data_IF_933553753376
#
_entry.id   IF_933553753376
#
_cell.length_a   1.000
_cell.length_b   1.000
_cell.length_c   1.000
_cell.angle_alpha   90.00
_cell.angle_beta   90.00
_cell.angle_gamma   90.00
#
_symmetry.space_group_name_H-M   'P 1'
#
loop_
_entity.id
_entity.type
_entity.pdbx_description
1 polymer ?
#
# COMPACT_ATOMS: atom_id res chain seq x y z
N UNK A 1 8.70 -27.97 1.39
CA UNK A 1 6.63 -27.25 1.31
C UNK A 1 7.40 -25.59 1.23
N UNK A 2 6.56 -24.74 0.81
CA UNK A 2 6.55 -23.45 0.96
C UNK A 2 6.54 -23.41 2.08
N UNK A 3 6.52 -22.67 2.95
CA UNK A 3 6.42 -21.89 4.41
C UNK A 3 4.93 -21.05 3.96
N UNK A 4 4.79 -20.49 2.97
CA UNK A 4 3.52 -19.89 3.13
C UNK A 4 2.51 -20.07 1.44
N UNK A 5 1.49 -20.45 2.09
CA UNK A 5 0.49 -20.87 0.52
C UNK A 5 -0.61 -19.83 -0.26
N UNK A 6 -0.12 -18.64 0.50
CA UNK A 6 -0.95 -17.11 0.15
C UNK A 6 0.41 -15.99 0.39
N UNK A 7 -0.12 -15.19 -0.50
CA UNK A 7 0.83 -13.46 -0.67
C UNK A 7 -0.46 -12.66 -0.41
N UNK A 8 -0.39 -11.83 0.59
CA UNK A 8 -1.59 -10.66 0.40
C UNK A 8 -0.44 -9.26 0.08
N UNK A 9 -1.03 -9.04 -1.07
CA UNK A 9 -0.17 -7.58 -1.31
C UNK A 9 -0.85 -6.51 -1.12
N UNK A 10 0.11 -5.41 -0.17
CA UNK A 10 -0.05 -4.28 -0.48
C UNK A 10 -0.13 -3.45 -2.12
N UNK A 11 -0.99 -2.57 -2.54
CA UNK A 11 -0.77 -1.75 -3.87
C UNK A 11 0.16 -0.59 -3.71
N UNK A 12 -0.53 0.65 -3.08
CA UNK A 12 0.51 1.79 -2.90
C UNK A 12 1.62 1.75 -1.94
N UNK A 13 2.58 1.90 -3.53
CA UNK A 13 4.15 1.71 -2.34
C UNK A 13 5.04 0.70 -2.64
N UNK A 14 4.18 -0.35 -2.46
CA UNK A 14 4.45 -1.71 -2.55
C UNK A 14 4.58 -2.32 -3.98
N UNK A 15 3.81 -2.77 -4.52
CA UNK A 15 3.16 -3.08 -6.39
C UNK A 15 3.91 -1.85 -7.19
N UNK A 16 2.95 -0.56 -6.99
CA UNK A 16 3.06 0.59 -7.28
C UNK A 16 4.08 1.50 -6.73
N UNK A 17 4.80 2.06 -8.04
CA UNK A 17 5.87 2.77 -7.61
C UNK A 17 5.36 4.51 -7.31
N UNK A 18 4.64 4.80 -6.62
CA UNK A 18 3.76 6.11 -6.81
C UNK A 18 4.49 6.70 -5.45
N UNK A 19 5.52 6.63 -4.44
CA UNK A 19 6.15 7.69 -3.60
C UNK A 19 6.59 9.28 -4.41
N UNK A 20 7.20 9.23 -5.56
CA UNK A 20 7.04 10.56 -5.98
C UNK A 20 6.36 11.55 -6.11
N UNK A 21 5.35 10.72 -7.10
CA UNK A 21 3.82 11.03 -7.21
C UNK A 21 2.83 11.62 -5.81
N UNK A 22 2.80 10.86 -4.58
CA UNK A 22 2.67 11.38 -3.25
C UNK A 22 3.16 12.29 -2.88
N UNK A 23 4.03 12.31 -3.11
CA UNK A 23 5.04 13.60 -2.12
C UNK A 23 4.50 14.66 -3.60
N UNK A 24 4.92 14.82 -4.68
CA UNK A 24 3.94 16.13 -5.32
C UNK A 24 2.85 16.45 -5.18
N UNK A 25 2.00 15.64 -5.07
CA UNK A 25 0.56 15.90 -4.76
C UNK A 25 0.47 16.47 -3.29
N UNK A 26 0.92 16.28 -2.57
CA UNK A 26 1.31 16.32 -1.22
C UNK A 26 1.65 17.95 -1.02
N UNK A 27 2.78 18.36 -1.74
CA UNK A 27 3.42 19.31 -1.95
C UNK A 27 2.69 20.40 -2.79
N UNK A 28 2.16 20.01 -3.54
CA UNK A 28 1.11 20.91 -4.41
C UNK A 28 -0.18 21.41 -3.69
N UNK A 29 -0.31 20.57 -2.70
CA UNK A 29 -1.32 21.08 -1.55
C UNK A 29 -1.03 21.64 -0.81
N UNK A 30 -0.13 21.64 0.13
CA UNK A 30 1.03 22.40 0.90
C UNK A 30 0.66 23.64 0.04
N UNK A 31 1.92 23.46 -0.94
CA UNK A 31 1.96 24.94 -1.86
C UNK A 31 0.71 26.00 -2.09
N UNK A 32 -0.11 25.53 -1.80
CA UNK A 32 -1.61 26.03 -2.54
C UNK A 32 -2.19 26.65 -0.81
N UNK A 33 -1.99 26.40 0.09
CA UNK A 33 -1.72 26.65 1.38
C UNK A 33 -0.76 27.40 2.26
N UNK A 34 0.49 27.88 1.38
CA UNK A 34 1.58 28.23 1.81
C UNK A 34 2.14 27.57 3.05
N UNK A 35 2.16 26.51 3.22
CA UNK A 35 2.65 25.81 3.97
C UNK A 35 3.91 25.33 3.74
N UNK A 36 4.85 24.66 4.65
CA UNK A 36 6.16 24.16 4.92
C UNK A 36 5.67 22.84 3.03
N UNK A 37 6.92 22.93 2.65
CA UNK A 37 6.96 21.36 1.69
C UNK A 37 7.54 20.33 2.41
N UNK A 38 7.18 19.15 1.95
CA UNK A 38 8.44 17.66 2.52
C UNK A 38 9.45 17.19 1.23
N UNK A 39 10.14 17.14 2.14
CA UNK A 39 11.30 16.42 1.07
C UNK A 39 10.49 14.84 1.61
N UNK A 40 11.05 13.60 0.54
CA UNK A 40 10.57 12.58 0.44
C UNK A 40 10.96 11.75 1.89
N UNK A 41 12.06 12.01 2.24
CA UNK A 41 12.91 11.53 3.59
C UNK A 41 11.72 12.29 4.86
N UNK A 42 10.95 13.16 4.99
CA UNK A 42 10.37 14.11 5.49
C UNK A 42 9.01 13.07 5.45
N UNK A 43 8.72 13.29 4.37
CA UNK A 43 7.46 12.36 3.98
C UNK A 43 7.50 10.96 4.54
N UNK A 44 8.26 9.96 3.99
CA UNK A 44 8.81 8.70 4.48
C UNK A 44 8.79 8.46 6.66
N UNK A 45 9.20 9.40 6.70
CA UNK A 45 9.47 8.97 7.71
C UNK A 45 8.33 9.57 8.88
N UNK A 46 6.97 10.62 8.28
CA UNK A 46 6.16 10.80 8.82
C UNK A 46 4.94 10.15 8.66
N UNK A 47 5.06 9.68 7.35
CA UNK A 47 3.78 9.62 6.55
C UNK A 47 3.06 8.07 7.54
N UNK A 48 1.98 7.84 7.70
CA UNK A 48 1.03 6.91 8.00
C UNK A 48 -0.42 7.11 8.75
N UNK A 49 -1.10 6.14 9.45
CA UNK A 49 -2.53 5.99 9.57
C UNK A 49 -2.72 6.33 10.73
N UNK A 50 -4.01 6.71 11.54
CA UNK A 50 -5.02 7.15 10.10
C UNK A 50 -3.90 8.83 9.34
N UNK A 51 -4.75 8.34 8.50
CA UNK A 51 -4.23 9.66 7.51
C UNK A 51 -4.50 10.93 8.46
N UNK A 52 -5.49 11.42 8.87
CA UNK A 52 -6.11 12.80 9.36
C UNK A 52 -5.32 13.15 10.51
N UNK A 53 -4.27 12.61 10.99
CA UNK A 53 -2.97 12.88 12.26
C UNK A 53 -1.82 12.65 11.28
N UNK A 54 -1.75 12.13 9.96
CA UNK A 54 -0.59 12.59 9.35
C UNK A 54 -0.68 14.08 8.68
N UNK A 55 -2.14 14.33 8.19
CA UNK A 55 -2.41 15.72 7.76
C UNK A 55 -2.23 16.82 8.62
N UNK A 56 -2.51 16.56 9.90
CA UNK A 56 -2.09 16.97 11.13
C UNK A 56 -0.85 17.33 11.48
N UNK A 57 -0.37 16.67 11.39
CA UNK A 57 1.42 16.86 11.18
C UNK A 57 2.06 17.29 10.82
N UNK A 58 1.60 17.20 9.46
CA UNK A 58 2.17 18.11 8.10
C UNK A 58 1.74 19.76 7.81
N UNK A 59 0.82 20.02 8.65
CA UNK A 59 0.22 21.40 8.92
C UNK A 59 -1.29 21.62 8.70
N UNK A 60 -1.72 20.73 8.01
CA UNK A 60 -3.02 21.36 7.12
C UNK A 60 -3.86 21.66 8.84
N UNK A 61 -4.94 22.35 8.39
CA UNK A 61 -5.96 22.88 9.78
C UNK A 61 -7.01 22.31 9.64
N UNK A 62 -7.36 21.11 10.21
CA UNK A 62 -8.90 20.27 10.52
C UNK A 62 -10.06 20.53 10.59
N UNK A 63 -9.98 22.09 11.19
CA UNK A 63 -11.20 22.46 11.47
C UNK A 63 -11.86 23.61 10.43
N UNK A 64 -10.43 24.14 9.49
CA UNK A 64 -10.86 25.12 8.30
C UNK A 64 -11.36 24.25 7.41
N UNK A 65 -10.21 22.71 6.76
CA UNK A 65 -10.49 21.87 6.02
C UNK A 65 -10.68 20.90 6.49
N UNK A 66 -12.17 19.72 6.40
CA UNK A 66 -12.17 18.43 6.93
C UNK A 66 -11.74 17.37 6.11
N UNK A 67 -11.34 16.59 6.90
CA UNK A 67 -10.84 15.28 6.38
C UNK A 67 -11.39 15.21 4.97
N UNK A 68 -12.93 15.38 4.73
CA UNK A 68 -13.10 14.28 3.48
C UNK A 68 -12.75 16.06 2.47
N UNK A 69 -13.23 16.76 2.41
CA UNK A 69 -12.46 18.08 1.66
C UNK A 69 -11.03 17.82 1.08
N UNK A 70 -9.72 17.25 1.98
CA UNK A 70 -8.58 17.06 1.57
C UNK A 70 -8.39 16.00 1.18
N UNK A 71 -9.50 14.72 1.24
CA UNK A 71 -9.22 13.65 0.87
C UNK A 71 -9.41 13.53 -1.14
N UNK A 72 -10.51 14.34 -1.20
CA UNK A 72 -10.73 15.03 -2.49
C UNK A 72 -10.31 15.38 -2.98
N UNK A 73 -9.64 16.77 -2.75
CA UNK A 73 -8.43 17.40 -2.95
C UNK A 73 -7.12 16.58 -3.02
N UNK A 74 -6.94 15.78 -2.60
CA UNK A 74 -6.05 15.12 -2.71
C UNK A 74 -6.07 13.87 -4.10
N UNK A 75 -7.29 13.04 -4.24
CA UNK A 75 -7.67 12.33 -5.27
C UNK A 75 -8.12 12.68 -7.10
N UNK A 76 -8.05 14.25 -6.96
CA UNK A 76 -8.54 15.19 -7.66
C UNK A 76 -6.87 15.54 -8.49
N UNK A 77 -5.92 15.86 -7.06
CA UNK A 77 -4.43 16.35 -7.49
C UNK A 77 -3.47 15.25 -7.54
N UNK A 78 -3.20 14.03 -7.18
CA UNK A 78 -2.94 12.68 -7.38
C UNK A 78 -3.21 12.05 -8.56
N UNK A 79 -4.84 12.33 -9.37
CA UNK A 79 -4.83 11.92 -10.69
C UNK A 79 -4.39 12.71 -12.19
N UNK A 80 -4.07 13.90 -11.38
CA UNK A 80 -3.02 15.02 -12.86
C UNK A 80 -1.46 13.92 -13.36
N UNK A 81 -1.19 13.09 -12.06
CA UNK A 81 0.00 12.50 -12.09
C UNK A 81 -0.14 11.10 -12.73
N UNK A 82 -1.49 10.48 -12.75
CA UNK A 82 -2.29 9.19 -12.88
C UNK A 82 -1.16 8.57 -14.48
N UNK A 83 -0.66 9.40 -15.30
CA UNK A 83 -0.04 8.95 -16.48
C UNK A 83 1.66 8.52 -16.33
N UNK A 84 2.06 8.98 -14.96
CA UNK A 84 3.47 8.97 -14.50
C UNK A 84 3.42 7.76 -13.99
N UNK A 85 2.94 7.03 -13.68
CA UNK A 85 2.97 5.88 -12.43
C UNK A 85 2.92 4.52 -13.51
N UNK A 86 3.84 3.98 -12.74
CA UNK A 86 4.85 2.53 -12.70
C UNK A 86 4.52 1.76 -12.00
N UNK A 87 4.81 0.38 -12.32
CA UNK A 87 4.98 -0.85 -11.20
C UNK A 87 6.48 -0.84 -10.73
N UNK A 88 6.78 -1.28 -9.74
CA UNK A 88 8.19 -1.47 -9.25
C UNK A 88 8.66 -2.53 -10.26
N UNK A 89 10.19 -2.23 -10.31
CA UNK A 89 10.51 -2.59 -12.06
C UNK A 89 10.30 -4.39 -11.78
N UNK A 90 10.61 -5.22 -10.49
CA UNK A 90 10.91 -6.65 -9.91
C UNK A 90 9.27 -7.39 -10.39
N UNK A 91 8.47 -6.03 -10.55
CA UNK A 91 7.25 -6.89 -9.75
C UNK A 91 6.01 -7.84 -10.89
N UNK A 92 6.21 -7.96 -12.19
CA UNK A 92 6.24 -8.40 -13.11
C UNK A 92 6.94 -9.88 -12.72
N UNK A 93 7.83 -9.72 -12.93
CA UNK A 93 8.56 -11.28 -12.69
C UNK A 93 8.73 -11.72 -11.46
N UNK A 94 8.15 -11.39 -10.38
CA UNK A 94 7.96 -11.20 -9.25
C UNK A 94 6.61 -12.31 -8.72
N UNK A 95 5.91 -11.77 -9.56
CA UNK A 95 4.12 -12.01 -9.46
C UNK A 95 4.15 -13.47 -10.03
N UNK A 96 4.92 -13.39 -11.27
CA UNK A 96 5.07 -14.67 -12.40
C UNK A 96 5.81 -15.88 -11.59
N UNK A 97 6.65 -15.91 -11.08
CA UNK A 97 7.53 -16.50 -10.37
C UNK A 97 6.72 -17.56 -8.91
N UNK A 98 6.15 -16.57 -8.06
CA UNK A 98 5.40 -16.85 -7.17
C UNK A 98 4.14 -17.74 -8.01
N UNK A 99 3.62 -17.25 -8.57
CA UNK A 99 2.21 -18.12 -9.30
C UNK A 99 3.07 -19.83 -10.11
N UNK A 100 4.08 -19.83 -10.35
CA UNK A 100 4.71 -20.77 -10.82
C UNK A 100 5.13 -21.97 -9.79
N UNK A 101 5.40 -21.17 -8.97
CA UNK A 101 5.55 -22.43 -7.71
C UNK A 101 4.13 -22.49 -6.91
N UNK A 102 2.95 -22.04 -7.49
CA UNK A 102 1.70 -22.61 -7.09
C UNK A 102 1.21 -22.00 -5.43
N UNK A 103 1.87 -20.63 -5.49
CA UNK A 103 1.65 -19.80 -4.28
C UNK A 103 0.09 -18.76 -4.98
N UNK A 104 -0.87 -18.77 -4.37
CA UNK A 104 -2.48 -18.08 -4.44
C UNK A 104 -1.40 -16.59 -4.08
N UNK A 105 -2.25 -15.57 -4.84
CA UNK A 105 -1.91 -14.03 -5.07
C UNK A 105 -3.10 -13.38 -4.59
N UNK A 106 -3.08 -12.37 -3.73
CA UNK A 106 -4.25 -11.76 -3.36
C UNK A 106 -3.56 -10.02 -3.23
N UNK A 107 -4.41 -9.17 -3.24
CA UNK A 107 -4.48 -7.44 -3.09
C UNK A 107 -5.47 -7.01 -2.18
N UNK A 108 -4.95 -6.77 -0.89
CA UNK A 108 -5.06 -5.70 0.11
C UNK A 108 -5.28 -4.15 0.20
N UNK A 109 -5.92 -3.32 -0.19
CA UNK A 109 -5.43 -2.25 -0.75
C UNK A 109 -6.50 -1.41 0.07
N UNK A 110 -5.76 0.27 0.65
CA UNK A 110 -6.69 1.26 0.93
C UNK A 110 -7.27 2.04 -0.26
N UNK A 111 -6.63 1.86 -1.49
CA UNK A 111 -7.16 2.37 -2.99
C UNK A 111 -8.58 1.93 -2.94
N UNK A 112 -9.41 2.64 -3.77
CA UNK A 112 -10.92 3.05 -3.94
C UNK A 112 -11.52 1.39 -4.63
N UNK A 113 -11.64 0.70 -4.51
CA UNK A 113 -11.85 -1.33 -5.38
C UNK A 113 -11.58 -1.12 -6.91
N UNK A 114 -12.77 -0.34 -7.23
CA UNK A 114 -12.49 0.29 -8.87
C UNK A 114 -11.34 0.90 -9.11
N UNK A 115 -10.87 1.77 -8.83
CA UNK A 115 -9.72 2.64 -9.05
C UNK A 115 -8.57 1.74 -8.78
N UNK A 116 -8.40 0.67 -8.10
CA UNK A 116 -7.43 -0.38 -8.10
C UNK A 116 -7.90 -1.64 -9.22
N UNK A 117 -9.20 -1.90 -9.56
CA UNK A 117 -9.01 -3.12 -10.58
C UNK A 117 -8.83 -2.13 -12.16
N UNK A 118 -8.78 -0.98 -12.53
CA UNK A 118 -8.77 0.11 -13.43
C UNK A 118 -7.41 0.19 -13.68
N UNK A 119 -6.85 0.46 -12.73
CA UNK A 119 -5.06 0.22 -12.73
C UNK A 119 -4.32 -1.37 -12.69
N UNK A 120 -5.12 -2.07 -12.19
CA UNK A 120 -4.53 -3.30 -12.79
C UNK A 120 -5.02 -4.14 -13.97
N UNK A 121 -5.81 -3.68 -14.36
CA UNK A 121 -6.03 -4.51 -15.71
C UNK A 121 -5.10 -3.01 -17.31
N UNK A 122 -5.15 -1.57 -16.43
CA UNK A 122 -4.00 -0.63 -17.63
C UNK A 122 -2.40 -1.33 -17.31
N UNK A 123 -2.08 -1.92 -16.35
CA UNK A 123 -0.49 -2.57 -16.35
C UNK A 123 -0.85 -4.52 -16.95
N UNK A 124 -1.99 -4.24 -16.66
CA UNK A 124 -2.44 -6.05 -17.66
C UNK A 124 -1.51 -7.03 -16.45
N UNK A 125 -1.59 -6.57 -15.27
CA UNK A 125 -1.29 -7.93 -14.38
C UNK A 125 -2.85 -8.05 -13.45
N UNK A 126 -4.07 -8.21 -13.77
CA UNK A 126 -5.45 -8.51 -13.24
C UNK A 126 -5.33 -10.17 -13.08
N UNK A 127 -5.07 -10.62 -14.11
CA UNK A 127 -5.02 -12.24 -13.99
C UNK A 127 -3.98 -12.80 -13.62
N UNK A 128 -2.95 -11.64 -12.80
CA UNK A 128 -2.14 -12.49 -11.91
C UNK A 128 -2.70 -12.85 -10.21
N UNK A 129 -3.74 -12.19 -9.75
CA UNK A 129 -4.05 -12.25 -8.91
C UNK A 129 -5.58 -12.78 -8.60
N UNK A 130 -4.99 -13.92 -7.52
CA UNK A 130 -6.69 -14.51 -6.84
C UNK A 130 -7.90 -13.44 -6.93
N UNK A 131 -7.71 -12.74 -6.27
CA UNK A 131 -8.71 -11.48 -5.70
C UNK A 131 -8.01 -10.55 -5.58
N UNK A 132 -8.39 -9.42 -5.73
CA UNK A 132 -8.43 -7.85 -5.25
C UNK A 132 -9.52 -7.72 -4.42
N UNK A 133 -8.88 -6.58 -3.79
CA UNK A 133 -10.22 -6.09 -2.47
C UNK A 133 -9.06 -4.62 -2.17
N UNK A 134 -10.20 -3.81 -2.91
CA UNK A 134 -10.02 -2.26 -2.34
C UNK A 134 -10.77 -1.84 -1.62
N UNK A 135 -10.98 -0.40 -1.23
CA UNK A 135 -11.24 0.47 -0.29
C UNK A 135 -12.96 0.76 -1.15
N UNK A 136 -14.03 0.79 -0.63
CA UNK A 136 -15.47 1.48 -0.08
C UNK A 136 -15.53 2.73 -0.37
N UNK A 137 -14.07 3.30 -0.04
CA UNK A 137 -14.31 5.03 0.29
C UNK A 137 -12.96 5.58 -0.29
N UNK A 138 -12.67 6.98 0.25
CA UNK A 138 -11.43 7.71 -0.07
C UNK A 138 -10.76 8.03 1.01
N UNK A 139 -11.03 7.65 2.06
CA UNK A 139 -10.31 8.09 3.47
C UNK A 139 -9.25 6.89 3.66
N UNK A 140 -8.81 5.98 2.77
CA UNK A 140 -8.04 5.06 3.51
C UNK A 140 -7.84 4.18 4.40
N UNK A 141 -9.52 3.84 5.34
CA UNK A 141 -9.54 3.10 6.29
C UNK A 141 -10.12 1.90 6.15
N UNK A 142 -10.41 1.11 6.83
CA UNK A 142 -10.72 -0.02 7.12
C UNK A 142 -10.19 -1.54 6.52
N UNK A 143 -8.98 -1.45 6.14
CA UNK A 143 -8.15 -2.47 5.86
C UNK A 143 -8.12 -4.08 6.49
N UNK A 144 -8.45 -3.51 7.84
CA UNK A 144 -8.00 -4.85 8.64
C UNK A 144 -9.80 -5.17 8.68
N UNK A 145 -10.50 -4.47 8.72
CA UNK A 145 -11.94 -5.39 8.29
C UNK A 145 -12.18 -6.09 6.63
N UNK A 146 -11.48 -5.06 6.12
CA UNK A 146 -11.54 -5.69 4.80
C UNK A 146 -10.83 -6.79 4.75
N UNK A 147 -9.74 -7.14 4.91
CA UNK A 147 -8.88 -8.05 5.52
C UNK A 147 -9.39 -9.28 5.93
N UNK A 148 -10.72 -9.07 7.05
CA UNK A 148 -11.35 -10.35 7.91
C UNK A 148 -12.22 -10.99 6.97
N UNK A 149 -12.89 -9.78 6.37
CA UNK A 149 -13.94 -10.54 5.71
C UNK A 149 -13.55 -10.90 4.44
N UNK A 150 -12.42 -10.75 3.65
CA UNK A 150 -11.36 -11.63 3.17
C UNK A 150 -10.80 -13.17 3.33
N UNK A 151 -11.07 -13.05 4.12
CA UNK A 151 -10.37 -14.51 4.82
C UNK A 151 -11.36 -15.30 5.13
N UNK A 152 -12.64 -15.00 5.19
CA UNK A 152 -14.13 -15.65 5.61
C UNK A 152 -14.45 -16.19 4.04
N UNK A 153 -14.68 -15.29 3.22
CA UNK A 153 -14.89 -15.43 1.71
C UNK A 153 -14.37 -16.77 1.43
N UNK A 154 -12.99 -16.58 1.15
CA UNK A 154 -11.95 -16.93 0.25
C UNK A 154 -10.98 -18.12 1.03
N UNK A 155 -11.82 -18.52 2.29
CA UNK A 155 -11.28 -19.53 3.12
C UNK A 155 -9.27 -19.75 3.30
N UNK A 156 -8.73 -18.40 3.63
CA UNK A 156 -7.76 -18.33 3.88
C UNK A 156 -7.68 -18.84 4.82
N UNK A 157 -6.00 -20.01 5.37
CA UNK A 157 -5.77 -19.63 6.51
C UNK A 157 -4.55 -18.88 7.03
N UNK A 158 -4.79 -18.10 7.70
CA UNK A 158 -3.59 -17.05 8.28
C UNK A 158 -2.38 -17.33 8.55
N UNK A 159 -2.21 -18.71 9.29
CA UNK A 159 -1.02 -19.35 9.70
C UNK A 159 -0.26 -19.37 8.34
N UNK A 160 -0.80 -19.88 7.08
CA UNK A 160 0.10 -20.09 5.74
C UNK A 160 -0.14 -18.97 4.96
N UNK A 161 -0.40 -17.50 5.41
CA UNK A 161 -0.61 -16.40 4.82
C UNK A 161 0.82 -15.42 4.71
N UNK A 162 1.43 -14.33 3.65
CA UNK A 162 2.50 -13.75 4.26
C UNK A 162 1.47 -12.67 3.50
N UNK A 163 1.45 -11.36 4.50
CA UNK A 163 1.45 -10.21 3.72
C UNK A 163 2.83 -9.46 3.60
N UNK A 164 2.76 -8.59 2.22
CA UNK A 164 4.04 -8.17 1.54
C UNK A 164 2.96 -6.39 1.23
N UNK A 165 3.70 -5.72 2.37
CA UNK A 165 3.47 -4.14 2.26
C UNK A 165 4.79 -2.84 2.63
N UNK A 166 4.65 -1.90 2.64
CA UNK A 166 5.31 -1.04 2.71
C UNK A 166 5.62 0.03 3.97
N UNK A 167 4.59 -0.10 4.38
CA UNK A 167 4.32 1.14 5.78
C UNK A 167 3.82 0.09 7.15
N UNK A 168 4.41 0.92 8.24
CA UNK A 168 4.09 0.29 9.20
C UNK A 168 2.37 -0.35 9.76
N UNK A 169 1.55 0.40 9.29
CA UNK A 169 0.45 -0.44 8.86
C UNK A 169 0.16 -1.72 8.29
N UNK A 170 0.66 -2.04 7.46
CA UNK A 170 1.07 -3.40 6.78
C UNK A 170 1.45 -4.13 8.11
N UNK A 171 2.36 -3.96 8.40
CA UNK A 171 2.57 -5.04 9.59
C UNK A 171 1.50 -5.15 10.71
N UNK A 172 0.81 -3.68 10.91
CA UNK A 172 -0.35 -3.65 12.03
C UNK A 172 -1.64 -4.49 11.60
N UNK A 173 -2.29 -4.44 10.18
CA UNK A 173 -3.13 -5.40 9.72
C UNK A 173 -2.55 -6.61 9.33
N UNK A 174 -1.01 -6.92 8.96
CA UNK A 174 -1.13 -8.72 9.17
C UNK A 174 -0.89 -8.83 10.40
N UNK A 175 -0.61 -8.37 11.46
CA UNK A 175 -0.62 -9.01 12.89
C UNK A 175 -2.30 -9.22 13.49
N UNK A 176 -3.17 -8.28 13.02
CA UNK A 176 -4.35 -8.19 13.43
C UNK A 176 -5.20 -9.45 12.74
N UNK A 177 -4.89 -9.56 11.54
CA UNK A 177 -5.10 -10.97 10.74
C UNK A 177 -4.45 -12.26 10.96
N UNK A 178 -3.59 -12.46 11.55
CA UNK A 178 -3.16 -13.76 11.91
C UNK A 178 -1.89 -13.91 10.83
N UNK A 179 -1.03 -13.00 9.82
CA UNK A 179 -0.12 -13.20 8.95
C UNK A 179 1.37 -12.73 9.18
N UNK A 180 1.96 -13.68 8.48
CA UNK A 180 3.39 -13.43 8.50
C UNK A 180 3.62 -11.43 8.45
N UNK A 181 4.41 -11.32 8.15
CA UNK A 181 4.69 -10.32 7.66
C UNK A 181 5.98 -9.89 7.07
N UNK A 182 6.30 -9.39 5.63
CA UNK A 182 7.84 -8.31 5.10
C UNK A 182 7.64 -7.46 4.66
N UNK A 183 8.24 -6.44 5.08
CA UNK A 183 7.88 -5.18 4.70
C UNK A 183 9.38 -4.94 3.15
N UNK A 184 8.65 -3.96 2.33
CA UNK A 184 9.29 -3.28 0.98
C UNK A 184 9.91 -2.16 1.88
N UNK A 185 11.34 -1.86 1.69
CA UNK A 185 11.78 -0.67 2.08
C UNK A 185 11.79 0.60 0.80
N UNK A 186 11.15 0.33 -0.65
CA UNK A 186 11.34 1.48 -1.24
C UNK A 186 9.61 2.26 -1.29
N UNK A 187 8.38 1.61 -0.85
CA UNK A 187 7.49 2.57 -0.25
C UNK A 187 7.56 3.65 0.42
N UNK A 188 6.46 3.89 0.99
CA UNK A 188 5.52 5.15 1.99
C UNK A 188 6.63 4.97 3.57
N UNK A 189 7.46 4.11 3.73
CA UNK A 189 7.81 4.51 5.07
C UNK A 189 9.19 4.04 5.06
N UNK A 190 10.32 4.76 5.66
CA UNK A 190 11.37 5.16 6.25
C UNK A 190 11.63 3.34 6.29
N UNK A 191 12.56 2.76 6.02
CA UNK A 191 13.45 1.88 6.43
C UNK A 191 13.43 1.54 7.49
N UNK A 192 14.23 2.48 8.65
CA UNK A 192 14.11 2.05 10.32
C UNK A 192 13.10 1.58 11.13
N UNK A 193 11.78 2.48 10.38
CA UNK A 193 10.41 2.55 11.06
C UNK A 193 10.51 1.11 10.60
N UNK A 194 10.49 0.72 9.36
CA UNK A 194 9.91 -0.51 9.16
C UNK A 194 10.32 -1.73 9.54
N UNK A 195 11.75 -1.97 9.97
CA UNK A 195 12.55 -2.58 11.16
C UNK A 195 11.96 -2.88 12.35
N UNK A 196 11.68 -2.27 12.60
CA UNK A 196 10.97 -2.25 14.24
C UNK A 196 9.78 -2.87 14.23
N UNK A 197 8.91 -3.24 13.07
CA UNK A 197 7.98 -4.01 13.22
C UNK A 197 7.93 -5.40 12.01
N UNK A 198 8.67 -5.59 11.33
CA UNK A 198 9.14 -6.69 10.89
C UNK A 198 10.39 -7.45 9.44
N UNK A 199 10.45 -8.15 9.33
CA UNK A 199 12.03 -8.82 8.51
C UNK A 199 11.18 -7.36 7.36
N UNK A 200 12.63 -6.50 6.18
CA UNK A 200 12.84 -5.95 5.06
C UNK A 200 13.08 -6.66 4.07
N UNK A 201 12.60 -5.68 2.99
CA UNK A 201 13.00 -6.42 2.02
C UNK A 201 13.93 -5.16 1.54
N UNK A 202 14.77 -5.22 0.25
CA UNK A 202 15.27 -3.62 -0.38
C UNK A 202 14.34 -3.81 -2.19
N UNK A 203 14.65 -5.29 -1.92
CA UNK A 203 14.05 -5.36 -4.00
C UNK A 203 12.91 -6.69 -3.74
N UNK A 204 11.92 -7.06 -3.93
CA UNK A 204 10.87 -7.47 -4.22
C UNK A 204 11.20 -8.61 -4.59
N UNK A 205 12.01 -8.90 -5.51
CA UNK A 205 12.65 -10.19 -5.67
C UNK A 205 13.29 -10.83 -4.51
N UNK A 206 13.76 -10.49 -3.51
CA UNK A 206 14.42 -10.93 -2.55
C UNK A 206 13.54 -11.53 -1.14
N UNK A 207 12.00 -11.52 -1.56
CA UNK A 207 10.99 -12.70 -0.86
C UNK A 207 11.08 -13.84 -0.99
N UNK A 208 11.86 -14.69 -2.62
CA UNK A 208 12.50 -15.36 -2.53
C UNK A 208 12.70 -16.24 -1.19
N UNK A 209 13.46 -15.71 -0.39
CA UNK A 209 13.90 -16.55 1.03
C UNK A 209 13.31 -17.01 1.84
N UNK A 210 11.40 -16.14 1.63
CA UNK A 210 10.35 -16.44 2.68
C UNK A 210 9.53 -17.91 2.41
N UNK A 211 9.92 -18.09 1.47
CA UNK A 211 8.61 -19.53 0.60
C UNK A 211 9.74 -21.09 0.47
#
# INVERSE_FOLDING_TARGET
MARYKNIVWDWNGTLLDDVAVGVDTLNEMLGRRALRLLSVEEYKDRFGFPVVEFYQKIGFDMEKEPLHELSLDFVSTYNKYATSLELNSDVPEVLDNIRQIGIKQYILSALREDLLHQMLQSFDIDARFDKACGSDNIYATGKIERGQRMLEVLDICPAETLMVGDTVHDAEVAKALGFGCVLFTGGHNSEWRLREKAPVVRQLKDLERFW
#
